data_IF_121220636229
#
_entry.id   IF_121220636229
#
_cell.length_a   1.000
_cell.length_b   1.000
_cell.length_c   1.000
_cell.angle_alpha   90.00
_cell.angle_beta   90.00
_cell.angle_gamma   90.00
#
_symmetry.space_group_name_H-M   'P 1'
#
loop_
_entity.id
_entity.type
_entity.pdbx_description
1 polymer ?
#
# COMPACT_ATOMS: atom_id res chain seq x y z
N UNK A 1 -14.63 10.10 -3.09
CA UNK A 1 -14.44 9.08 -4.49
C UNK A 1 -14.46 7.80 -3.69
N UNK A 2 -13.56 7.24 -3.06
CA UNK A 2 -13.40 6.29 -2.18
C UNK A 2 -13.26 6.10 -0.84
N UNK A 3 -13.28 6.78 0.32
CA UNK A 3 -13.47 7.34 1.40
C UNK A 3 -12.30 6.90 2.18
N UNK A 4 -11.04 7.16 1.40
CA UNK A 4 -9.44 7.11 2.00
C UNK A 4 -9.05 8.19 2.73
N UNK A 5 -8.69 7.76 4.06
CA UNK A 5 -7.88 8.82 4.63
C UNK A 5 -7.39 10.02 4.26
N UNK A 6 -6.24 8.81 4.04
CA UNK A 6 -4.89 9.64 4.00
C UNK A 6 -4.00 9.07 2.30
N UNK A 7 -3.58 10.40 1.89
CA UNK A 7 -3.15 9.98 0.28
C UNK A 7 -1.37 10.30 0.94
N UNK A 8 -0.49 10.28 0.04
CA UNK A 8 0.93 10.91 0.06
C UNK A 8 1.28 10.56 -1.36
N UNK A 9 1.52 11.44 -2.29
CA UNK A 9 2.08 11.00 -3.38
C UNK A 9 3.16 11.79 -4.12
N UNK A 10 3.67 11.97 -5.50
CA UNK A 10 4.60 13.05 -5.50
C UNK A 10 4.03 14.23 -6.11
N UNK A 11 4.31 15.55 -6.16
CA UNK A 11 3.29 16.56 -6.59
C UNK A 11 3.92 17.32 -7.87
N UNK A 12 3.98 17.24 -9.07
CA UNK A 12 4.10 17.63 -10.23
C UNK A 12 4.22 18.86 -9.94
N UNK A 13 5.06 19.74 -10.35
CA UNK A 13 5.40 20.83 -10.77
C UNK A 13 4.43 21.72 -11.96
N UNK A 14 3.50 22.17 -12.00
CA UNK A 14 3.26 22.80 -13.00
C UNK A 14 3.13 24.61 -13.39
N UNK A 15 3.34 24.83 -14.40
CA UNK A 15 3.63 26.41 -14.83
C UNK A 15 2.47 26.36 -16.20
N UNK A 16 1.90 27.74 -15.98
CA UNK A 16 0.92 27.82 -17.19
C UNK A 16 0.35 26.66 -17.57
N UNK A 17 -0.20 25.74 -16.70
CA UNK A 17 -1.32 25.01 -17.19
C UNK A 17 -0.65 23.82 -17.84
N UNK A 18 1.08 23.62 -17.91
CA UNK A 18 1.93 22.87 -18.36
C UNK A 18 2.50 22.01 -17.53
N UNK A 19 3.12 20.80 -17.15
CA UNK A 19 4.39 19.27 -16.35
C UNK A 19 5.60 20.52 -17.24
N UNK A 20 6.27 20.90 -16.05
CA UNK A 20 7.36 20.80 -16.07
C UNK A 20 9.20 20.27 -16.70
N UNK A 21 8.18 19.09 -15.94
CA UNK A 21 9.13 17.73 -16.03
C UNK A 21 10.13 17.71 -14.19
N UNK A 22 9.66 18.66 -13.85
CA UNK A 22 10.13 18.53 -12.27
C UNK A 22 9.34 18.03 -11.21
N UNK A 23 9.20 17.91 -9.94
CA UNK A 23 8.47 17.84 -8.74
C UNK A 23 8.16 18.78 -7.74
N UNK A 24 7.45 19.03 -7.10
CA UNK A 24 7.70 19.82 -5.98
C UNK A 24 7.85 18.98 -4.58
N UNK A 25 8.66 19.63 -3.67
CA UNK A 25 8.49 18.72 -2.50
C UNK A 25 9.41 17.50 -1.98
N UNK A 26 9.37 17.16 -1.33
CA UNK A 26 9.99 15.63 -1.33
C UNK A 26 9.59 14.51 -1.77
N UNK A 27 10.45 13.58 -2.60
CA UNK A 27 10.17 12.28 -3.46
C UNK A 27 9.42 11.53 -2.62
N UNK A 28 8.26 10.87 -2.64
CA UNK A 28 8.06 9.53 -2.27
C UNK A 28 8.46 8.43 -2.55
N UNK A 29 9.92 7.74 -2.65
CA UNK A 29 10.13 6.69 -2.40
C UNK A 29 9.87 6.23 -1.54
N UNK A 30 10.70 4.70 -1.40
CA UNK A 30 10.81 3.22 -0.54
C UNK A 30 10.53 3.82 0.79
N UNK A 31 12.09 4.79 1.06
CA UNK A 31 12.10 5.03 2.14
C UNK A 31 10.56 5.68 2.83
N UNK A 32 10.67 6.77 2.07
CA UNK A 32 9.53 7.61 2.38
C UNK A 32 8.24 6.56 2.97
N UNK A 33 7.76 5.94 1.95
CA UNK A 33 6.72 5.11 2.30
C UNK A 33 6.94 4.20 3.20
N UNK A 34 7.77 3.77 4.10
CA UNK A 34 7.63 2.96 5.17
C UNK A 34 7.64 4.14 5.86
N UNK A 35 8.68 4.99 5.85
CA UNK A 35 8.20 6.63 6.95
C UNK A 35 6.28 6.92 7.10
N UNK A 36 5.85 6.81 5.90
CA UNK A 36 4.62 6.95 5.98
C UNK A 36 3.63 6.18 6.74
N UNK A 37 3.96 4.95 6.52
CA UNK A 37 3.30 3.70 7.56
C UNK A 37 3.27 4.23 8.90
N UNK A 38 4.60 4.37 9.13
CA UNK A 38 4.59 4.61 10.66
C UNK A 38 4.18 5.73 10.84
N UNK A 39 4.06 7.11 10.36
CA UNK A 39 3.49 8.16 10.98
C UNK A 39 2.04 7.97 10.79
N UNK A 40 1.59 7.28 9.89
CA UNK A 40 -0.09 7.13 10.15
C UNK A 40 -0.43 5.82 11.01
N UNK A 41 0.32 5.51 11.63
CA UNK A 41 0.01 4.21 12.21
C UNK A 41 0.45 4.59 13.82
N UNK A 42 1.67 5.37 13.97
CA UNK A 42 1.58 6.31 15.41
C UNK A 42 0.32 7.30 15.70
N UNK A 43 -0.30 8.42 14.42
CA UNK A 43 -0.91 9.40 14.69
C UNK A 43 -2.79 8.25 14.90
N UNK A 44 -2.95 7.08 14.47
CA UNK A 44 -4.06 6.07 14.92
C UNK A 44 -4.05 5.49 15.96
N UNK A 45 -2.47 5.11 16.80
CA UNK A 45 -2.45 5.15 17.83
C UNK A 45 -2.36 3.31 17.39
N UNK A 46 -2.20 3.06 16.19
CA UNK A 46 -1.86 1.55 15.86
C UNK A 46 -0.37 1.74 16.06
N UNK A 47 -0.21 -0.14 16.59
CA UNK A 47 0.96 -0.59 16.37
C UNK A 47 1.62 -1.40 15.35
N UNK A 48 2.73 -1.12 14.73
CA UNK A 48 2.60 -0.97 13.44
C UNK A 48 2.91 -2.63 13.12
N UNK A 49 2.52 -3.50 14.23
CA UNK A 49 2.21 -5.01 13.77
C UNK A 49 1.13 -5.33 13.41
N UNK A 50 -0.02 -4.42 13.57
CA UNK A 50 -1.06 -4.53 13.20
C UNK A 50 -1.74 -3.84 12.28
N UNK A 51 -0.53 -3.15 11.65
CA UNK A 51 -0.44 -3.21 9.83
C UNK A 51 -0.84 -3.71 8.35
N UNK A 52 -1.48 -4.08 7.88
CA UNK A 52 -1.09 -4.18 6.08
C UNK A 52 -0.34 -3.58 5.51
N UNK A 53 0.31 -3.71 4.72
CA UNK A 53 1.02 -3.18 3.63
C UNK A 53 1.20 -3.84 2.10
N UNK A 54 0.17 -3.40 1.51
CA UNK A 54 0.33 -3.69 0.09
C UNK A 54 0.85 -2.96 -1.08
N UNK A 55 1.68 -3.59 -1.87
CA UNK A 55 2.48 -3.02 -3.24
C UNK A 55 2.86 -4.26 -4.09
N UNK A 56 3.32 -3.62 -5.29
CA UNK A 56 3.98 -4.43 -6.47
C UNK A 56 5.62 -4.74 -7.00
N UNK A 57 5.80 -3.27 -6.33
CA UNK A 57 7.39 -2.78 -6.85
C UNK A 57 8.01 -2.91 -5.71
N UNK A 58 9.54 -3.19 -6.32
CA UNK A 58 11.19 -3.11 -5.60
C UNK A 58 10.93 -1.72 -4.45
N UNK A 59 10.21 -0.58 -4.74
CA UNK A 59 10.48 0.39 -4.32
C UNK A 59 9.32 0.19 -2.79
N UNK A 60 8.49 -0.65 -2.92
CA UNK A 60 7.24 -0.85 -1.52
C UNK A 60 8.33 -1.60 -0.82
N UNK A 61 9.18 -2.75 -1.27
CA UNK A 61 9.71 -3.63 -0.42
C UNK A 61 10.37 -2.82 1.47
N UNK A 62 10.52 -1.57 1.73
CA UNK A 62 10.62 -0.86 2.59
C UNK A 62 8.93 -0.71 3.38
N UNK A 63 8.31 -0.60 2.33
CA UNK A 63 7.20 -0.45 3.50
C UNK A 63 6.54 -1.54 3.98
N UNK A 64 6.32 -2.57 3.08
CA UNK A 64 6.15 -3.92 3.03
C UNK A 64 7.03 -4.84 4.41
N UNK A 65 8.34 -4.93 4.48
CA UNK A 65 9.09 -5.38 4.90
C UNK A 65 8.77 -4.73 6.43
N UNK A 66 8.17 -3.40 6.64
CA UNK A 66 7.82 -2.51 7.89
C UNK A 66 6.55 -3.14 8.62
N UNK A 67 5.73 -3.31 7.81
CA UNK A 67 4.61 -3.54 8.38
C UNK A 67 3.49 -5.29 9.00
N UNK A 68 3.25 -4.95 9.65
CA UNK A 68 3.10 -6.51 10.28
C UNK A 68 2.38 -7.85 9.40
N UNK A 69 1.87 -7.65 8.22
CA UNK A 69 1.91 -8.32 7.44
C UNK A 69 2.01 -7.83 6.15
N UNK A 70 2.92 -7.83 5.00
CA UNK A 70 3.34 -7.26 4.05
C UNK A 70 2.95 -8.15 2.63
N UNK A 71 2.22 -7.50 2.22
CA UNK A 71 1.43 -8.30 0.61
C UNK A 71 2.49 -8.06 -0.83
N UNK A 72 3.25 -8.55 -1.35
CA UNK A 72 3.47 -8.53 -2.56
C UNK A 72 2.46 -9.00 -3.65
N UNK A 73 1.62 -8.46 -4.14
CA UNK A 73 0.48 -8.18 -5.17
C UNK A 73 0.35 -7.96 -6.91
N UNK A 74 0.45 -9.49 -7.56
CA UNK A 74 0.82 -9.32 -9.15
C UNK A 74 2.48 -9.07 -9.12
N UNK A 75 3.45 -9.01 -7.89
CA UNK A 75 5.02 -8.26 -8.07
C UNK A 75 5.76 -9.39 -8.97
N UNK A 76 7.13 -8.83 -9.12
CA UNK A 76 7.86 -9.39 -9.72
C UNK A 76 8.41 -10.26 -9.12
N UNK A 77 9.16 -11.64 -9.35
CA UNK A 77 9.69 -12.11 -8.76
C UNK A 77 10.71 -11.57 -7.83
N UNK A 78 11.64 -11.00 -8.08
CA UNK A 78 12.71 -10.20 -6.87
C UNK A 78 12.02 -9.49 -5.83
N UNK A 79 10.41 -9.11 -6.09
CA UNK A 79 9.55 -8.33 -5.14
C UNK A 79 8.98 -9.33 -4.09
N UNK A 80 8.31 -10.94 -4.74
CA UNK A 80 7.99 -11.67 -4.08
C UNK A 80 8.84 -12.95 -2.88
N UNK A 81 10.31 -12.82 -3.87
CA UNK A 81 11.27 -13.58 -3.01
C UNK A 81 11.72 -12.55 -1.26
N UNK A 82 11.32 -11.29 -1.36
CA UNK A 82 11.64 -10.66 -0.73
C UNK A 82 10.58 -9.98 0.68
N UNK A 83 9.39 -10.38 0.20
CA UNK A 83 7.99 -9.88 0.88
C UNK A 83 7.79 -11.38 1.56
N UNK A 84 6.92 -11.10 2.50
CA UNK A 84 6.46 -12.48 3.73
C UNK A 84 5.17 -12.66 2.90
N UNK A 85 4.51 -12.22 2.22
CA UNK A 85 3.39 -13.17 1.19
C UNK A 85 3.35 -12.45 0.17
N UNK A 86 2.66 -12.86 -0.51
CA UNK A 86 2.42 -12.57 -2.64
C UNK A 86 1.10 -13.38 -2.52
N UNK A 87 0.20 -12.44 -3.29
CA UNK A 87 -0.84 -12.52 -3.60
C UNK A 87 -0.87 -12.90 -6.02
N UNK A 88 -0.78 -13.55 -6.31
CA UNK A 88 -0.47 -13.28 -8.01
C UNK A 88 -1.49 -14.09 -8.64
N UNK A 89 -2.43 -14.39 -8.47
CA UNK A 89 -3.79 -14.69 -9.10
C UNK A 89 -5.20 -14.57 -8.48
N UNK A 90 -5.34 -13.59 -7.94
CA UNK A 90 -6.68 -12.75 -7.31
C UNK A 90 -6.32 -11.45 -7.27
N UNK A 91 -7.54 -10.68 -7.33
CA UNK A 91 -8.04 -9.53 -7.31
C UNK A 91 -7.40 -8.82 -5.89
N UNK A 92 -7.88 -7.75 -5.68
CA UNK A 92 -6.65 -6.97 -4.13
C UNK A 92 -8.09 -7.68 -3.09
N UNK A 93 -9.13 -7.96 -3.37
CA UNK A 93 -10.24 -8.71 -2.46
C UNK A 93 -9.48 -9.98 -1.72
N UNK A 94 -8.12 -10.28 -2.30
CA UNK A 94 -7.70 -11.18 -1.64
C UNK A 94 -7.34 -11.41 -0.41
N UNK A 95 -7.09 -10.02 -0.25
CA UNK A 95 -6.54 -9.42 1.05
C UNK A 95 -7.47 -10.00 1.96
N UNK A 96 -8.82 -10.07 1.77
CA UNK A 96 -9.68 -9.99 2.43
C UNK A 96 -9.13 -11.53 3.42
N UNK A 97 -8.98 -12.55 2.37
CA UNK A 97 -9.21 -13.58 3.13
C UNK A 97 -7.49 -13.90 3.66
N UNK A 98 -6.76 -13.11 4.07
CA UNK A 98 -5.57 -13.19 4.94
C UNK A 98 -5.83 -12.56 6.16
N UNK A 99 -7.10 -11.63 6.09
CA UNK A 99 -7.57 -11.39 7.27
C UNK A 99 -8.71 -11.88 8.18
N UNK A 100 -8.81 -12.94 7.53
CA UNK A 100 -9.78 -14.27 8.04
C UNK A 100 -11.11 -14.14 7.50
N UNK A 101 -11.23 -13.47 6.44
CA UNK A 101 -12.25 -13.32 5.48
C UNK A 101 -13.19 -14.87 4.68
N UNK A 102 -14.38 -15.06 4.67
CA UNK A 102 -14.59 -16.25 3.90
C UNK A 102 -15.41 -15.45 2.95
N UNK A 103 -16.43 -16.51 1.62
CA UNK A 103 -16.70 -15.82 0.60
C UNK A 103 -18.24 -15.53 1.07
N UNK A 104 -18.78 -16.20 2.33
CA UNK A 104 -19.96 -15.97 2.71
C UNK A 104 -20.27 -14.47 3.69
N UNK A 105 -19.31 -14.28 4.34
CA UNK A 105 -18.92 -12.74 3.94
C UNK A 105 -18.63 -11.73 3.36
N UNK A 106 -18.18 -11.65 1.98
CA UNK A 106 -17.44 -11.22 1.04
C UNK A 106 -19.17 -10.78 0.33
N UNK A 107 -19.89 -11.99 0.24
CA UNK A 107 -20.66 -12.09 -0.72
C UNK A 107 -22.23 -11.40 0.17
N UNK A 108 -22.09 -11.33 1.73
CA UNK A 108 -22.86 -10.52 2.13
C UNK A 108 -23.11 -8.76 2.06
N UNK A 109 -21.44 -8.38 1.84
CA UNK A 109 -20.85 -7.25 1.56
C UNK A 109 -20.95 -6.26 0.43
N UNK A 110 -21.47 -7.59 -0.82
CA UNK A 110 -21.68 -6.96 -2.08
C UNK A 110 -23.26 -6.48 -2.62
N UNK A 111 -23.80 -6.91 -1.09
CA UNK A 111 -25.55 -6.92 -1.29
C UNK A 111 -25.94 -5.64 -0.64
N UNK A 112 -25.04 -4.30 -0.21
CA UNK A 112 -25.09 -3.64 0.83
C UNK A 112 -25.20 -2.09 -0.13
#
# INVERSE_FOLDING_TARGET
>A
ELGIDYVHANELEIIDGKLTGKYLGEIVDGAKKAEYLQEIAEREGIHINQTIAVGDGANDLPMLNLAGLGIAFHAKLTVKESAESSISSLGLDGVLYLLGYHDRHIDMMEIE
#
